data_IF_868944698174
#
_entry.id   IF_868944698174
#
_cell.length_a   1.000
_cell.length_b   1.000
_cell.length_c   1.000
_cell.angle_alpha   90.00
_cell.angle_beta   90.00
_cell.angle_gamma   90.00
#
_symmetry.space_group_name_H-M   'P 1'
#
loop_
_entity.id
_entity.type
_entity.pdbx_description
1 polymer ?
#
# COMPACT_ATOMS: atom_id res chain seq x y z
N UNK A 1 25.06 -27.16 -34.44
CA UNK A 1 25.10 -25.76 -35.37
C UNK A 1 23.74 -25.00 -34.17
N UNK A 2 22.95 -25.82 -33.23
CA UNK A 2 21.53 -25.47 -32.33
C UNK A 2 22.62 -24.62 -30.64
N UNK A 3 23.39 -25.34 -30.22
CA UNK A 3 24.44 -25.30 -28.98
C UNK A 3 25.04 -23.86 -29.28
N UNK A 4 25.42 -23.14 -30.44
CA UNK A 4 26.12 -22.42 -30.95
C UNK A 4 25.46 -20.67 -30.85
N UNK A 5 24.47 -21.10 -31.13
CA UNK A 5 23.29 -20.15 -30.93
C UNK A 5 22.53 -19.68 -29.39
N UNK A 6 22.95 -21.16 -28.92
CA UNK A 6 22.24 -20.80 -27.39
C UNK A 6 23.07 -20.20 -26.65
N UNK A 7 24.89 -20.53 -26.74
CA UNK A 7 25.52 -19.67 -25.99
C UNK A 7 25.39 -18.23 -26.59
N UNK A 8 25.41 -18.29 -27.77
CA UNK A 8 25.74 -16.87 -28.23
C UNK A 8 24.27 -15.59 -27.41
N UNK A 9 23.13 -16.67 -27.68
CA UNK A 9 22.10 -15.83 -27.04
C UNK A 9 22.60 -15.50 -25.48
N UNK A 10 22.78 -16.85 -25.08
CA UNK A 10 23.43 -16.29 -22.64
C UNK A 10 23.96 -15.60 -22.94
N UNK A 11 25.23 -15.23 -24.02
CA UNK A 11 26.34 -14.43 -23.86
C UNK A 11 25.82 -12.90 -24.23
N UNK A 12 24.88 -12.60 -25.20
CA UNK A 12 24.21 -11.43 -25.31
C UNK A 12 23.54 -11.15 -23.94
N UNK A 13 22.65 -12.04 -23.38
CA UNK A 13 21.34 -11.65 -22.28
C UNK A 13 22.28 -11.45 -20.94
N UNK A 14 23.69 -12.10 -21.05
CA UNK A 14 24.08 -11.86 -19.64
C UNK A 14 25.04 -10.51 -20.11
N UNK A 15 25.88 -10.01 -21.15
CA UNK A 15 26.37 -8.55 -21.43
C UNK A 15 25.15 -7.91 -21.24
N UNK A 16 24.41 -8.00 -21.64
CA UNK A 16 22.70 -6.81 -21.24
C UNK A 16 23.01 -6.63 -19.93
N UNK A 17 23.30 -7.18 -18.98
CA UNK A 17 22.93 -6.76 -17.50
C UNK A 17 23.88 -5.77 -17.20
N UNK A 18 24.86 -6.01 -17.78
CA UNK A 18 26.04 -4.25 -17.75
C UNK A 18 24.84 -3.23 -17.92
N UNK A 19 24.22 -3.53 -18.98
CA UNK A 19 23.16 -1.74 -19.47
C UNK A 19 22.26 -1.92 -18.41
N UNK A 20 22.00 -2.60 -17.70
CA UNK A 20 20.73 -2.44 -16.71
C UNK A 20 21.52 -1.29 -15.44
N UNK A 21 20.03 -0.31 -15.21
CA UNK A 21 20.37 0.47 -14.19
C UNK A 21 20.65 0.68 -13.15
N UNK A 22 21.70 1.15 -12.74
CA UNK A 22 21.88 0.93 -11.25
C UNK A 22 20.78 0.96 -10.21
N UNK A 23 20.50 -0.03 -9.63
CA UNK A 23 19.63 -0.23 -8.83
C UNK A 23 18.12 -1.39 -9.24
N UNK A 24 17.55 -2.19 -8.80
CA UNK A 24 17.18 -3.33 -8.80
C UNK A 24 15.57 -3.08 -8.85
N UNK A 25 15.49 -2.51 -10.15
CA UNK A 25 13.78 -2.53 -10.57
C UNK A 25 12.95 -3.57 -10.09
N UNK A 26 13.61 -4.93 -10.19
CA UNK A 26 13.28 -6.33 -9.69
C UNK A 26 12.90 -6.59 -8.54
N UNK A 27 13.53 -6.01 -7.48
CA UNK A 27 13.86 -5.87 -6.09
C UNK A 27 12.42 -5.28 -5.42
N UNK A 28 11.98 -4.35 -6.40
CA UNK A 28 10.88 -3.39 -5.19
C UNK A 28 9.75 -4.47 -5.53
N UNK A 29 9.23 -5.32 -6.16
CA UNK A 29 7.84 -5.57 -5.73
C UNK A 29 8.15 -6.69 -4.85
N UNK A 30 9.07 -7.53 -4.44
CA UNK A 30 9.60 -8.52 -3.32
C UNK A 30 9.75 -7.95 -1.61
N UNK A 31 10.39 -6.81 -1.77
CA UNK A 31 10.30 -5.91 -0.46
C UNK A 31 9.18 -5.10 0.34
N UNK A 32 8.50 -4.78 -0.81
CA UNK A 32 6.84 -4.41 0.14
C UNK A 32 6.22 -5.23 1.09
N UNK A 33 6.07 -6.73 0.59
CA UNK A 33 5.29 -7.66 1.83
C UNK A 33 6.12 -6.99 3.03
N UNK A 34 7.12 -7.26 3.17
CA UNK A 34 7.89 -7.15 4.76
C UNK A 34 7.94 -6.04 5.00
N UNK A 35 7.64 -4.50 4.40
CA UNK A 35 7.24 -3.22 4.98
C UNK A 35 5.79 -3.12 5.24
N UNK A 36 4.89 -4.08 4.73
CA UNK A 36 3.27 -3.71 5.39
C UNK A 36 3.51 -4.53 6.64
N UNK A 37 4.20 -5.38 7.12
CA UNK A 37 4.40 -6.25 8.41
C UNK A 37 4.66 -5.08 9.79
N UNK A 38 5.23 -4.21 9.67
CA UNK A 38 5.73 -3.70 10.77
C UNK A 38 4.54 -2.29 11.14
N UNK A 39 4.01 -2.29 9.87
CA UNK A 39 2.28 -1.24 10.16
C UNK A 39 1.41 -2.54 10.93
N UNK A 40 1.50 -3.34 10.94
CA UNK A 40 0.47 -4.61 11.29
C UNK A 40 0.27 -3.86 12.69
N UNK A 41 0.91 -3.40 13.77
CA UNK A 41 0.27 -3.22 15.11
C UNK A 41 -0.68 -2.05 15.51
N UNK A 42 -0.40 -1.18 14.32
CA UNK A 42 -1.27 -0.08 14.65
C UNK A 42 -2.60 -0.05 14.16
N UNK A 43 -3.19 -1.56 13.91
CA UNK A 43 -4.78 -1.82 14.33
C UNK A 43 -5.15 -1.96 15.50
N UNK A 44 -4.04 -2.08 15.77
CA UNK A 44 -4.69 -2.59 17.28
C UNK A 44 -4.25 -1.40 18.38
N UNK A 45 -3.66 -0.18 17.60
CA UNK A 45 -3.60 1.17 18.63
C UNK A 45 -4.98 2.21 18.08
N UNK A 46 -4.90 2.03 16.44
CA UNK A 46 -6.03 3.14 15.63
C UNK A 46 -7.43 2.17 15.50
N UNK A 47 -8.53 2.44 16.20
CA UNK A 47 -9.49 1.74 15.74
C UNK A 47 -11.02 2.73 15.22
N UNK A 48 -11.64 2.34 14.26
CA UNK A 48 -11.27 1.85 13.23
C UNK A 48 -10.18 2.57 12.50
N UNK A 49 -9.51 1.28 11.94
CA UNK A 49 -8.63 1.80 11.01
C UNK A 49 -8.48 1.72 9.41
N UNK A 50 -8.69 1.84 8.83
CA UNK A 50 -8.31 1.69 6.95
C UNK A 50 -7.00 1.78 6.47
N UNK A 51 -6.94 0.82 5.33
CA UNK A 51 -5.57 1.52 4.88
C UNK A 51 -5.67 2.36 3.46
N UNK A 52 -4.67 2.60 2.94
CA UNK A 52 -5.10 3.57 1.21
C UNK A 52 -4.88 2.61 0.14
N UNK A 53 -4.31 1.94 0.37
CA UNK A 53 -3.68 0.18 -1.06
C UNK A 53 -4.36 -0.70 -0.78
N UNK A 54 -4.99 -1.62 -1.23
CA UNK A 54 -5.00 -2.68 -1.53
C UNK A 54 -4.06 -3.72 -0.64
N UNK A 55 -3.31 -3.17 -1.08
CA UNK A 55 -1.49 -4.39 -0.77
C UNK A 55 -1.08 -3.94 0.70
N UNK A 56 -1.59 -2.92 1.43
CA UNK A 56 -1.24 -2.29 2.56
C UNK A 56 -2.81 -2.95 3.30
N UNK A 57 -4.27 -2.98 3.11
CA UNK A 57 -5.15 -3.46 3.33
C UNK A 57 -5.00 -4.95 3.56
N UNK A 58 -4.29 -5.99 2.46
CA UNK A 58 -4.21 -7.03 2.68
C UNK A 58 -3.12 -7.63 3.74
N UNK A 59 -1.93 -7.04 3.08
CA UNK A 59 -0.94 -7.55 3.95
C UNK A 59 -1.17 -7.30 5.63
N UNK A 60 -1.84 -6.45 6.21
CA UNK A 60 -2.55 -6.10 7.50
C UNK A 60 -3.16 -6.76 8.24
N UNK A 61 -4.13 -7.30 7.03
CA UNK A 61 -5.52 -8.25 7.49
C UNK A 61 -4.75 -9.72 7.39
N UNK A 62 -3.86 -9.94 6.38
CA UNK A 62 -3.44 -11.65 6.92
C UNK A 62 -2.50 -11.82 8.10
N UNK A 63 -1.55 -10.54 8.47
CA UNK A 63 -0.56 -10.26 9.58
C UNK A 63 -1.94 -10.21 11.10
N UNK A 64 -2.62 -9.47 11.35
CA UNK A 64 -3.19 -9.72 12.23
C UNK A 64 -5.10 -10.48 12.30
N UNK A 65 -5.28 -10.91 11.31
CA UNK A 65 -6.03 -12.54 11.07
C UNK A 65 -7.46 -11.49 11.29
N UNK A 66 -7.42 -10.10 11.54
CA UNK A 66 -8.65 -9.22 11.93
C UNK A 66 -8.74 -8.44 10.34
N UNK A 67 -10.29 -8.64 10.05
CA UNK A 67 -10.64 -7.99 9.16
C UNK A 67 -10.25 -6.05 9.09
N UNK A 68 -9.40 -5.53 8.13
CA UNK A 68 -9.18 -4.46 7.84
C UNK A 68 -9.55 -4.22 6.40
N UNK A 69 -9.95 -2.64 5.85
CA UNK A 69 -10.48 -2.62 4.92
C UNK A 69 -9.92 -1.18 3.97
N UNK A 70 -9.32 -1.18 2.80
CA UNK A 70 -8.95 0.20 2.40
C UNK A 70 -9.91 0.81 2.01
N UNK A 71 -9.79 2.20 2.18
CA UNK A 71 -11.12 3.21 2.12
C UNK A 71 -11.36 3.28 0.85
N UNK A 72 -12.42 3.42 0.70
CA UNK A 72 -13.28 3.56 -0.73
C UNK A 72 -12.48 4.83 -1.71
N UNK A 73 -12.42 4.42 -2.84
CA UNK A 73 -11.90 5.16 -4.06
C UNK A 73 -10.28 6.16 -3.22
N UNK A 74 -9.97 5.61 -2.75
CA UNK A 74 -8.57 5.59 -2.04
C UNK A 74 -7.03 5.30 -3.09
N UNK A 75 -6.59 5.36 -3.68
CA UNK A 75 -5.67 4.60 -5.09
C UNK A 75 -6.41 3.85 -6.05
N UNK A 76 -6.06 3.36 -6.42
CA UNK A 76 -6.55 2.28 -8.02
C UNK A 76 -7.82 1.78 -7.33
N UNK A 77 -8.81 1.59 -8.28
CA UNK A 77 -9.88 1.17 -8.12
C UNK A 77 -9.36 -0.61 -7.79
N UNK A 78 -10.12 -1.50 -6.87
CA UNK A 78 -9.82 -2.90 -6.75
C UNK A 78 -10.81 -3.17 -5.62
N UNK A 79 -10.62 -4.92 -5.66
CA UNK A 79 -12.26 -5.66 -4.70
C UNK A 79 -12.75 -4.94 -3.37
N UNK A 80 -11.56 -4.48 -2.83
CA UNK A 80 -12.46 -3.54 -1.30
C UNK A 80 -13.42 -2.14 -1.77
N UNK A 81 -13.65 -1.43 -2.63
CA UNK A 81 -13.81 -0.65 -3.21
C UNK A 81 -15.90 -0.96 -3.42
N UNK A 82 -15.44 -2.65 -4.30
CA UNK A 82 -16.88 -2.55 -4.37
C UNK A 82 -17.56 -3.36 -2.89
N UNK A 83 -16.22 -3.35 -1.62
CA UNK A 83 -17.27 -3.92 -0.24
C UNK A 83 -17.51 -2.98 0.89
N UNK A 84 -19.33 -2.68 1.36
CA UNK A 84 -19.92 -1.99 1.61
C UNK A 84 -19.19 -1.05 3.45
N UNK A 85 -18.12 -1.94 3.62
CA UNK A 85 -17.03 -2.21 4.85
C UNK A 85 -16.02 -0.98 4.89
N UNK A 86 -15.81 -0.80 3.34
CA UNK A 86 -14.96 0.24 2.65
C UNK A 86 -15.08 1.82 2.69
N UNK A 87 -16.65 1.74 3.23
CA UNK A 87 -16.71 3.17 3.67
C UNK A 87 -17.54 3.11 5.34
N UNK A 88 -16.27 4.37 5.57
CA UNK A 88 -16.82 4.40 7.34
C UNK A 88 -18.41 4.67 7.94
N UNK A 89 -18.70 3.80 9.17
CA UNK A 89 -19.63 4.19 9.61
C UNK A 89 -19.69 5.02 10.71
N UNK A 90 -18.80 5.22 11.06
CA UNK A 90 -18.08 6.21 12.57
C UNK A 90 -17.63 7.65 12.48
N UNK A 91 -18.28 8.51 12.82
CA UNK A 91 -18.08 9.92 12.80
C UNK A 91 -16.30 10.29 13.17
N UNK A 92 -15.61 9.25 13.86
CA UNK A 92 -14.12 9.08 13.75
C UNK A 92 -13.60 7.66 13.05
N UNK A 93 -12.40 8.07 12.87
CA UNK A 93 -12.05 6.64 11.82
C UNK A 93 -10.21 7.18 11.89
N UNK A 94 -9.33 6.14 11.72
CA UNK A 94 -7.79 6.14 11.00
C UNK A 94 -7.87 5.99 9.82
N UNK A 95 -6.75 6.31 9.00
CA UNK A 95 -6.95 5.92 7.81
C UNK A 95 -4.79 5.80 7.50
N UNK A 96 -4.44 4.79 7.74
CA UNK A 96 -2.53 4.80 6.79
C UNK A 96 -2.70 4.52 5.83
N UNK A 97 -1.65 5.81 5.17
CA UNK A 97 -1.37 5.82 4.02
C UNK A 97 0.32 6.10 3.68
N UNK A 98 0.73 6.53 2.46
CA UNK A 98 1.73 7.16 2.26
C UNK A 98 1.56 9.08 2.04
N UNK A 99 2.46 9.31 2.65
CA UNK A 99 2.35 10.92 3.16
C UNK A 99 2.06 11.63 1.74
N UNK A 100 2.85 11.33 0.60
CA UNK A 100 2.30 11.84 -0.49
C UNK A 100 0.63 11.53 -1.38
N UNK A 101 0.17 10.48 -0.43
CA UNK A 101 -1.18 9.67 -1.02
C UNK A 101 -2.38 11.06 -0.72
N UNK A 102 -3.24 11.48 -1.36
CA UNK A 102 -4.76 12.14 -1.15
C UNK A 102 -5.70 11.83 -0.38
N UNK A 103 -6.36 12.34 0.69
CA UNK A 103 -7.84 11.72 0.71
C UNK A 103 -9.11 11.80 -0.33
N UNK A 104 -9.55 10.66 -0.49
CA UNK A 104 -11.11 10.90 -1.40
C UNK A 104 -11.61 12.06 -0.90
N UNK A 105 -12.25 12.69 -1.97
CA UNK A 105 -12.81 14.18 -1.96
C UNK A 105 -13.87 13.96 -1.62
N UNK A 106 -14.92 12.73 -1.86
CA UNK A 106 -15.73 12.75 -1.08
C UNK A 106 -15.91 12.85 0.44
N UNK A 107 -14.76 12.61 1.47
CA UNK A 107 -14.83 13.00 2.59
C UNK A 107 -14.58 14.12 3.12
N UNK A 108 -14.04 14.83 2.13
CA UNK A 108 -14.05 16.39 2.22
C UNK A 108 -15.29 17.11 1.90
N UNK A 109 -16.06 16.71 1.21
CA UNK A 109 -17.34 16.97 0.82
C UNK A 109 -18.52 16.69 1.75
N UNK A 110 -17.91 15.66 2.59
CA UNK A 110 -19.09 15.25 3.49
C UNK A 110 -18.87 15.82 4.90
N UNK A 111 -17.86 16.89 5.02
CA UNK A 111 -17.43 17.87 6.12
C UNK A 111 -16.57 17.54 7.14
N UNK A 112 -15.85 16.10 6.89
CA UNK A 112 -14.90 15.60 7.47
C UNK A 112 -13.21 16.37 7.81
N UNK A 113 -12.99 16.73 8.85
CA UNK A 113 -11.91 17.38 9.23
C UNK A 113 -10.60 15.96 8.97
N UNK A 114 -9.33 16.61 8.73
CA UNK A 114 -8.28 15.27 8.41
C UNK A 114 -6.97 15.90 9.19
N UNK A 115 -6.64 14.95 10.00
CA UNK A 115 -5.53 15.81 10.90
C UNK A 115 -4.64 14.34 10.59
N UNK A 116 -3.47 14.89 10.50
CA UNK A 116 -2.19 13.86 10.78
C UNK A 116 -1.63 13.63 11.94
N UNK A 117 -1.87 12.49 12.76
CA UNK A 117 -2.01 11.75 14.26
C UNK A 117 -0.21 11.26 14.93
N UNK A 118 0.05 10.78 13.84
CA UNK A 118 1.24 9.79 13.67
C UNK A 118 1.54 9.98 11.98
N UNK A 119 3.60 10.21 12.22
CA UNK A 119 3.97 9.90 11.13
C UNK A 119 5.12 9.04 11.35
N UNK A 120 5.30 8.09 10.45
CA UNK A 120 6.25 6.57 10.46
C UNK A 120 6.90 6.44 9.24
N UNK A 121 7.70 6.79 9.33
CA UNK A 121 9.18 7.20 8.31
C UNK A 121 9.54 5.77 7.69
N UNK A 122 9.83 5.74 6.72
CA UNK A 122 10.16 6.86 5.60
C UNK A 122 8.88 7.43 5.06
N UNK A 123 8.03 6.76 4.75
CA UNK A 123 7.14 7.41 4.08
C UNK A 123 5.41 6.96 4.63
N UNK A 124 5.17 6.96 6.23
CA UNK A 124 3.63 6.44 5.97
C UNK A 124 3.49 7.56 6.88
N UNK A 125 2.12 7.96 6.58
CA UNK A 125 1.54 8.72 7.87
C UNK A 125 0.21 8.13 8.51
N UNK A 126 -0.77 8.21 9.36
CA UNK A 126 -2.07 7.84 10.02
C UNK A 126 -2.39 9.04 9.97
N UNK A 127 -3.74 9.15 9.62
CA UNK A 127 -4.54 10.86 9.41
C UNK A 127 -5.39 10.14 10.49
N UNK A 128 -5.98 10.78 10.92
CA UNK A 128 -7.30 10.80 12.17
C UNK A 128 -8.00 11.45 11.22
N UNK A 129 -9.64 10.81 10.73
CA UNK A 129 -10.83 11.60 9.85
C UNK A 129 -11.50 11.65 11.08
N UNK A 130 -11.99 12.53 11.30
CA UNK A 130 -13.77 13.06 12.19
C UNK A 130 -14.16 14.47 12.09
N UNK A 131 -15.62 13.82 11.73
CA UNK A 131 -16.65 14.60 11.67
C UNK A 131 -16.64 15.78 12.70
#
# INVERSE_FOLDING_TARGET
RTSAFWFALYLFAFSAVLFLPEGNSVAKPFREPYRFRFLAGLQKEFSPLYAGTYQLASTIWYENKTPIYKLRDMSRYDFYDTLPQSVPQEDTFYVIQENWSEIPDWIKESGYNTTVVRTIEPHYIVVKVSK
#
